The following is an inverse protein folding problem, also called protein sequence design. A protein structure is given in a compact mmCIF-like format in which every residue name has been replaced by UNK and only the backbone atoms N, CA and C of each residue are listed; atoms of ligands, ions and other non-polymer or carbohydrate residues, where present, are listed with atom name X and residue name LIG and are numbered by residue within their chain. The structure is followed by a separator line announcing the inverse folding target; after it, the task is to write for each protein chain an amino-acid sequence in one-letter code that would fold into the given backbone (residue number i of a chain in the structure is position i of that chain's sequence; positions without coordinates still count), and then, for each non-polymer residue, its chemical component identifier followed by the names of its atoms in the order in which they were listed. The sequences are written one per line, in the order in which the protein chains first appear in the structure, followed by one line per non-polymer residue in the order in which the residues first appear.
data_IF_486549390681
#
_entry.id   IF_486549390681
#
_cell.length_a   1.000
_cell.length_b   1.000
_cell.length_c   1.000
_cell.angle_alpha   90.00
_cell.angle_beta   90.00
_cell.angle_gamma   90.00
#
_symmetry.space_group_name_H-M   'P 1'
#
loop_
_entity.id
_entity.type
_entity.pdbx_description
1 polymer ?
#
# COMPACT_ATOMS: atom_id res chain seq x y z
N UNK A 1 9.60 7.27 7.34
CA UNK A 1 8.94 6.49 7.04
C UNK A 1 9.64 5.06 7.34
N UNK A 2 8.05 4.60 8.27
CA UNK A 2 8.31 3.18 8.60
C UNK A 2 7.77 2.35 7.46
N UNK A 3 8.86 1.29 7.35
CA UNK A 3 8.81 0.11 6.47
C UNK A 3 8.25 -1.20 7.39
N UNK A 4 7.51 -1.92 6.58
CA UNK A 4 7.09 -3.29 7.38
C UNK A 4 7.37 -4.11 6.14
N UNK A 5 7.24 -5.76 6.93
CA UNK A 5 7.48 -6.75 6.36
C UNK A 5 6.33 -6.79 4.97
N UNK A 6 5.06 -6.34 4.96
CA UNK A 6 4.49 -6.60 4.20
C UNK A 6 4.62 -5.82 2.96
N UNK A 7 5.56 -5.23 2.82
CA UNK A 7 5.94 -3.72 1.69
C UNK A 7 6.86 -4.80 0.84
N UNK A 8 7.26 -5.67 1.34
CA UNK A 8 8.64 -6.71 0.53
C UNK A 8 7.81 -6.86 -0.71
N UNK A 9 6.69 -7.81 -0.51
CA UNK A 9 5.48 -8.89 -1.51
C UNK A 9 5.14 -8.01 -3.10
N UNK A 10 4.69 -6.73 -2.32
CA UNK A 10 4.60 -5.65 -3.92
C UNK A 10 5.75 -5.09 -4.54
N UNK A 11 6.77 -4.79 -3.42
CA UNK A 11 8.02 -4.45 -4.21
C UNK A 11 8.85 -5.56 -5.25
N UNK A 12 8.91 -6.62 -4.43
CA UNK A 12 9.11 -7.98 -5.30
C UNK A 12 8.77 -8.29 -6.32
N UNK A 13 7.26 -8.28 -6.45
CA UNK A 13 6.15 -8.12 -7.69
C UNK A 13 7.00 -7.39 -8.84
N UNK A 14 6.72 -6.05 -8.54
CA UNK A 14 7.23 -5.34 -9.18
C UNK A 14 8.54 -5.24 -10.28
N UNK A 15 9.48 -5.72 -9.03
CA UNK A 15 10.91 -5.68 -9.88
C UNK A 15 11.33 -7.31 -10.13
N UNK A 16 10.29 -7.85 -10.14
CA UNK A 16 10.09 -9.83 -10.85
C UNK A 16 9.39 -9.50 -11.79
N UNK A 17 8.32 -8.19 -12.63
CA UNK A 17 7.32 -7.91 -13.37
C UNK A 17 6.43 -8.92 -13.36
N UNK A 18 5.78 -9.59 -12.09
CA UNK A 18 4.53 -10.64 -11.54
C UNK A 18 3.88 -9.32 -11.38
N UNK A 19 2.46 -9.92 -10.96
CA UNK A 19 1.51 -9.22 -10.59
C UNK A 19 1.26 -9.43 -8.98
N UNK A 20 0.84 -7.84 -8.70
CA UNK A 20 0.97 -7.46 -7.44
C UNK A 20 -0.53 -8.40 -6.65
N UNK A 21 -0.61 -8.92 -5.90
CA UNK A 21 -1.57 -9.85 -4.82
C UNK A 21 -3.04 -8.99 -4.41
N UNK A 22 -4.36 -9.17 -4.99
CA UNK A 22 -4.80 -8.48 -4.57
C UNK A 22 -5.74 -8.63 -3.19
N UNK A 23 -4.66 -8.74 -2.39
CA UNK A 23 -5.09 -9.11 -0.92
C UNK A 23 -3.90 -8.28 -0.53
N UNK A 24 -2.65 -7.13 -1.20
CA UNK A 24 -1.87 -6.78 -0.60
C UNK A 24 -2.13 -5.85 0.16
N UNK A 25 -1.42 -5.65 1.31
CA UNK A 25 -1.85 -4.33 1.93
C UNK A 25 -0.40 -3.37 2.19
N UNK A 26 0.98 -3.85 1.60
CA UNK A 26 2.07 -3.26 1.55
C UNK A 26 1.91 -2.26 0.75
N UNK A 27 3.22 -1.16 0.95
CA UNK A 27 3.36 -0.07 0.26
C UNK A 27 5.02 -0.66 -0.94
N UNK A 28 4.56 0.14 -1.74
CA UNK A 28 6.12 0.18 -2.69
C UNK A 28 7.16 0.74 -1.99
N UNK A 29 8.70 0.00 -1.98
CA UNK A 29 9.30 1.07 -1.24
C UNK A 29 10.04 1.83 -2.38
N UNK A 30 9.81 2.87 -1.91
CA UNK A 30 10.00 4.31 -3.31
C UNK A 30 11.43 4.19 -3.52
N UNK A 31 12.70 4.27 -2.83
CA UNK A 31 14.36 3.80 -3.23
C UNK A 31 14.46 3.45 -4.54
N UNK A 32 13.79 1.71 -4.75
CA UNK A 32 13.95 0.57 -5.31
C UNK A 32 13.16 1.25 -6.87
N UNK A 33 12.31 2.09 -7.03
CA UNK A 33 11.70 2.24 -8.54
C UNK A 33 11.99 3.49 -8.72
N UNK A 34 12.92 4.24 -8.09
CA UNK A 34 14.03 5.29 -9.06
C UNK A 34 14.53 4.51 -9.98
N UNK A 35 14.60 3.19 -10.15
CA UNK A 35 15.58 2.85 -11.39
C UNK A 35 14.52 2.55 -12.20
N UNK A 36 13.27 2.42 -12.24
CA UNK A 36 12.70 2.69 -13.41
C UNK A 36 12.15 3.96 -13.95
N UNK A 37 11.90 3.78 -15.60
CA UNK A 37 11.26 4.81 -15.97
C UNK A 37 10.46 5.26 -15.56
N UNK A 38 9.87 6.85 -15.91
CA UNK A 38 8.73 7.53 -15.49
C UNK A 38 7.19 6.20 -15.42
N UNK A 39 7.00 6.38 -16.93
CA UNK A 39 6.04 5.69 -16.65
C UNK A 39 5.66 4.43 -16.31
N UNK A 40 6.66 3.77 -16.14
CA UNK A 40 6.64 2.33 -15.22
C UNK A 40 6.58 2.52 -13.51
N UNK A 41 7.26 3.67 -12.81
CA UNK A 41 7.33 4.05 -12.09
C UNK A 41 5.66 4.34 -11.41
N UNK A 42 5.27 5.14 -12.38
CA UNK A 42 3.41 5.96 -12.14
C UNK A 42 2.82 4.47 -12.38
N UNK A 43 2.95 3.71 -13.51
CA UNK A 43 2.19 2.48 -13.62
C UNK A 43 2.07 1.78 -12.14
N UNK A 44 3.32 1.44 -11.85
CA UNK A 44 3.70 0.45 -10.45
C UNK A 44 2.70 1.00 -9.35
N UNK A 45 3.00 2.48 -9.01
CA UNK A 45 2.50 2.71 -8.08
C UNK A 45 0.46 2.83 -8.07
N UNK A 46 0.20 3.13 -9.12
CA UNK A 46 -0.88 3.48 -9.63
C UNK A 46 -1.63 1.54 -9.13
N UNK A 47 -1.13 0.58 -9.66
CA UNK A 47 -1.45 -0.45 -9.30
C UNK A 47 -1.56 -1.10 -8.04
N UNK A 48 -0.11 -0.47 -7.25
CA UNK A 48 0.00 -1.14 -6.10
C UNK A 48 -1.61 -0.17 -5.00
N UNK A 49 -1.31 1.13 -5.33
CA UNK A 49 -2.22 2.03 -4.92
C UNK A 49 -3.74 1.63 -5.15
N UNK A 50 -4.21 0.83 -6.14
CA UNK A 50 -5.16 0.69 -6.34
C UNK A 50 -5.93 -0.78 -5.31
N UNK A 51 -4.83 -1.72 -5.37
CA UNK A 51 -4.98 -3.06 -4.33
C UNK A 51 -5.24 -2.38 -2.87
N UNK A 52 -4.58 -1.49 -2.61
CA UNK A 52 -4.31 -1.58 -0.99
C UNK A 52 -5.92 -0.38 -0.84
N UNK A 53 -5.94 0.59 -1.99
CA UNK A 53 -7.45 1.42 -1.59
C UNK A 53 -8.43 0.47 -1.82
N UNK A 54 -8.91 -0.67 -2.32
CA UNK A 54 -9.88 -1.70 -2.19
C UNK A 54 -9.89 -2.47 -0.96
N UNK A 55 -8.73 -2.94 -0.26
CA UNK A 55 -8.40 -2.85 0.99
C UNK A 55 -9.06 -2.28 2.05
N UNK A 56 -8.55 -1.13 1.70
CA UNK A 56 -8.91 0.19 2.69
C UNK A 56 -10.67 0.48 2.78
N UNK A 57 -11.21 0.68 1.36
CA UNK A 57 -12.32 1.03 1.32
C UNK A 57 -13.47 -0.60 2.20
N UNK A 58 -12.92 -2.00 1.87
CA UNK A 58 -13.59 -2.88 2.60
C UNK A 58 -13.45 -2.71 4.28
N UNK A 59 -12.57 -2.33 4.49
CA UNK A 59 -12.29 -2.36 6.11
C UNK A 59 -12.22 -0.97 6.81
N UNK A 60 -12.38 -0.05 5.96
CA UNK A 60 -12.49 1.34 6.54
C UNK A 60 -13.91 2.13 6.30
N UNK A 61 -14.92 1.98 7.79
CA UNK A 61 -15.95 2.58 7.43
C UNK A 61 -15.55 4.27 6.75
N UNK A 62 -16.47 5.31 6.44
CA UNK A 62 -16.26 6.22 5.67
C UNK A 62 -14.82 6.85 5.32
N UNK A 63 -14.50 5.45 4.68
CA UNK A 63 -13.06 5.20 4.19
C UNK A 63 -13.23 6.82 2.90
N UNK A 64 -13.80 7.29 2.59
CA UNK A 64 -14.14 9.02 1.62
C UNK A 64 -13.68 10.06 2.07
N UNK A 65 -13.79 9.82 3.63
CA UNK A 65 -13.27 11.06 4.11
C UNK A 65 -12.17 11.51 4.60
N UNK A 66 -11.70 10.04 4.69
CA UNK A 66 -10.06 9.89 5.30
C UNK A 66 -9.16 10.38 3.93
N UNK A 67 -8.33 11.27 4.74
CA UNK A 67 -7.08 11.92 3.80
C UNK A 67 -6.61 10.99 3.22
N UNK A 68 -5.73 9.48 3.62
CA UNK A 68 -5.10 8.75 2.41
C UNK A 68 -6.15 8.77 1.07
N UNK A 69 -6.99 8.44 1.39
CA UNK A 69 -8.19 8.00 0.16
C UNK A 69 -8.52 8.94 -1.24
N UNK A 70 -8.30 10.66 -0.18
CA UNK A 70 -8.45 11.53 -1.05
C UNK A 70 -7.25 11.73 -1.42
N UNK A 71 -6.08 11.52 -1.25
CA UNK A 71 -4.86 11.34 -2.29
C UNK A 71 -4.83 10.61 -3.07
N UNK A 72 -5.17 9.41 -3.07
CA UNK A 72 -5.74 8.25 -4.12
C UNK A 72 -6.32 8.62 -5.06
N UNK A 73 -7.34 9.26 -4.56
CA UNK A 73 -8.89 9.74 -5.64
C UNK A 73 -7.87 10.90 -6.49
N UNK A 74 -7.01 11.67 -6.28
CA UNK A 74 -6.84 12.96 -6.55
C UNK A 74 -5.24 12.33 -7.45
N UNK A 75 -4.16 11.67 -6.94
CA UNK A 75 -3.76 11.11 -7.52
C UNK A 75 -3.82 10.43 -8.93
N UNK A 76 -5.05 9.79 -9.00
CA UNK A 76 -5.46 9.02 -9.48
C UNK A 76 -6.20 9.96 -11.01
N UNK A 77 -6.60 10.98 -10.19
CA UNK A 77 -7.09 11.85 -11.45
C UNK A 77 -6.04 12.40 -12.43
N UNK A 78 -4.84 12.57 -11.67
CA UNK A 78 -4.29 13.58 -12.33
C UNK A 78 -2.82 12.20 -13.02
N UNK A 79 -3.01 11.14 -12.57
CA UNK A 79 -2.61 10.37 -13.54
C UNK A 79 -3.34 10.07 -14.35
N UNK A 80 -4.25 10.05 -14.59
CA UNK A 80 -5.35 10.27 -16.19
C UNK A 80 -5.29 11.17 -16.83
N UNK A 81 -5.40 12.56 -16.32
CA UNK A 81 -5.02 13.93 -17.05
C UNK A 81 -3.51 14.18 -17.52
N UNK A 82 -2.18 13.11 -17.26
CA UNK A 82 -1.22 13.11 -17.32
C UNK A 82 -1.16 11.82 -18.64
N UNK A 83 -1.73 10.92 -18.57
CA UNK A 83 -2.22 10.00 -19.54
C UNK A 83 -2.50 10.61 -20.93
N UNK A 84 -3.29 11.82 -21.08
CA UNK A 84 -3.96 12.92 -21.97
C UNK A 84 -2.48 13.49 -22.66
N UNK A 85 -2.49 14.38 -21.66
CA UNK A 85 -1.31 15.23 -22.38
C UNK A 85 0.25 15.23 -21.79
N UNK A 86 0.51 13.70 -21.48
CA UNK A 86 2.13 13.67 -21.35
C UNK A 86 2.94 14.61 -20.52
N UNK A 87 2.34 15.32 -19.51
CA UNK A 87 2.61 17.11 -19.00
C UNK A 87 3.80 16.54 -18.01
N UNK A 88 5.15 16.77 -18.33
CA UNK A 88 6.07 15.83 -17.30
C UNK A 88 6.23 16.36 -15.72
N UNK A 89 5.57 17.93 -15.80
CA UNK A 89 5.13 19.12 -14.17
C UNK A 89 4.02 17.75 -13.46
N UNK A 90 3.64 17.30 -13.89
CA UNK A 90 2.68 16.76 -13.32
C UNK A 90 2.91 15.19 -12.56
N UNK A 91 4.47 14.83 -13.13
CA UNK A 91 4.65 13.63 -12.57
C UNK A 91 5.31 13.45 -11.04
N UNK A 92 5.84 14.67 -10.30
CA UNK A 92 6.18 14.80 -8.89
C UNK A 92 5.17 14.88 -8.34
N UNK A 93 4.01 15.29 -8.34
CA UNK A 93 2.55 15.53 -8.06
C UNK A 93 2.24 14.07 -7.76
N UNK A 94 1.98 13.39 -8.73
CA UNK A 94 1.30 12.06 -8.83
C UNK A 94 2.20 11.27 -8.20
N UNK A 95 3.58 11.09 -8.00
CA UNK A 95 4.08 10.25 -7.08
C UNK A 95 4.09 10.77 -5.67
N UNK A 96 4.01 12.04 -5.34
CA UNK A 96 3.65 12.30 -4.01
C UNK A 96 2.55 11.84 -3.53
N UNK A 97 1.23 12.02 -3.82
CA UNK A 97 -0.16 11.64 -3.81
C UNK A 97 -0.43 10.24 -3.73
N UNK A 98 0.23 9.46 -4.80
CA UNK A 98 0.35 7.79 -4.73
C UNK A 98 1.15 7.30 -3.41
N UNK A 99 2.23 8.34 -3.29
CA UNK A 99 2.95 7.37 -1.88
C UNK A 99 2.29 7.76 -0.38
N UNK A 100 2.19 9.04 -0.61
CA UNK A 100 1.58 9.38 0.36
C UNK A 100 0.32 8.55 0.69
N UNK A 101 -0.79 8.49 0.28
CA UNK A 101 -1.81 7.47 -0.28
C UNK A 101 -1.42 5.91 0.49
N UNK A 102 -0.54 5.59 -0.26
CA UNK A 102 -0.07 4.13 0.12
C UNK A 102 0.08 4.10 1.53
N UNK A 103 1.31 5.05 2.15
CA UNK A 103 1.63 4.99 3.12
C UNK A 103 0.78 5.35 4.61
N UNK A 104 -0.41 5.78 4.03
CA UNK A 104 -1.48 6.48 5.15
C UNK A 104 -2.38 5.33 5.22
N UNK A 105 -2.65 4.67 4.12
CA UNK A 105 -3.66 3.58 3.90
C UNK A 105 -2.87 2.20 4.46
N UNK A 106 -1.75 1.85 3.94
CA UNK A 106 -0.62 0.83 4.73
C UNK A 106 -0.81 0.80 6.06
N UNK A 107 -0.64 1.69 6.58
CA UNK A 107 -0.21 1.64 7.91
C UNK A 107 -1.38 1.47 8.82
N UNK A 108 -2.68 2.36 8.34
CA UNK A 108 -3.94 1.95 9.24
C UNK A 108 -4.41 0.51 8.80
N UNK A 109 -4.17 -0.07 8.17
CA UNK A 109 -4.51 -1.71 7.73
C UNK A 109 -3.93 -2.44 8.61
N UNK A 110 -2.23 -2.09 8.31
CA UNK A 110 -1.42 -3.30 9.09
C UNK A 110 -1.88 -2.96 10.83
N UNK A 111 -2.15 -1.83 11.15
CA UNK A 111 -2.11 -1.26 12.66
C UNK A 111 -3.52 -2.21 12.79
N UNK A 112 -4.69 -2.21 12.60
CA UNK A 112 -5.46 -2.35 11.87
C UNK A 112 -5.89 -3.80 12.25
N UNK A 113 -4.87 -4.69 11.70
CA UNK A 113 -4.55 -6.10 11.45
C UNK A 113 -3.83 -6.87 12.77
N UNK A 114 -2.58 -5.87 13.10
CA UNK A 114 -1.86 -6.13 13.99
C UNK A 114 -2.99 -5.69 15.46
N UNK A 115 -3.24 -5.06 15.95
CA UNK A 115 -4.34 -5.12 17.25
C UNK A 115 -5.22 -6.02 16.91
N UNK A 116 -6.14 -6.62 15.94
CA UNK A 116 -6.76 -7.82 15.88
C UNK A 116 -6.44 -9.02 16.07
N UNK A 117 -4.94 -9.52 15.71
CA UNK A 117 -4.25 -10.77 15.72
C UNK A 117 -3.31 -10.39 17.33
N UNK A 118 -3.17 -9.04 17.62
CA UNK A 118 -2.59 -9.69 18.69
C UNK A 118 -3.13 -10.70 20.47
N UNK A 119 -4.73 -10.85 20.89
CA UNK A 119 -4.99 -11.33 21.54
C UNK A 119 -5.16 -12.72 21.09
N UNK A 120 -5.19 -13.26 19.68
CA UNK A 120 -5.20 -14.16 19.22
C UNK A 120 -3.60 -14.92 19.40
N UNK A 121 -2.83 -14.19 19.09
CA UNK A 121 -1.25 -14.57 18.98
C UNK A 121 -0.89 -14.60 20.68
N UNK A 122 -1.29 -13.90 21.83
CA UNK A 122 -1.19 -14.03 23.21
C UNK A 122 -1.86 -15.51 23.68
N UNK A 123 -3.65 -15.62 23.34
CA UNK A 123 -3.90 -17.12 23.59
C UNK A 123 -2.91 -18.11 23.15
N UNK A 124 -1.77 -17.81 21.52
CA UNK A 124 -1.79 -19.15 21.10
C UNK A 124 -0.79 -19.47 21.45
N UNK A 125 -0.41 -18.28 22.16
CA UNK A 125 1.40 -18.44 22.75
C UNK A 125 1.14 -18.95 24.08
N UNK A 126 0.02 -18.59 24.56
CA UNK A 126 -0.65 -18.92 25.99
C UNK A 126 -0.65 -21.01 25.83
N UNK A 127 -1.42 -21.18 25.11
CA UNK A 127 -1.75 -22.65 24.79
C UNK A 127 -0.53 -23.28 24.58
N UNK A 128 0.45 -22.84 23.39
CA UNK A 128 1.73 -23.34 23.09
C UNK A 128 2.61 -24.05 24.42
N UNK A 129 2.91 -22.47 25.11
CA UNK A 129 3.14 -22.77 26.74
C UNK A 129 3.05 -23.39 27.31
N UNK A 130 1.65 -23.89 27.43
CA UNK A 130 1.06 -25.01 28.36
C UNK A 130 0.98 -26.08 27.54
N UNK A 131 1.32 -26.18 26.62
CA UNK A 131 1.52 -27.70 25.39
C UNK A 131 3.30 -28.22 25.64
N UNK A 132 3.96 -27.05 25.52
CA UNK A 132 5.39 -27.40 25.41
C UNK A 132 6.22 -27.55 26.83
N UNK A 133 5.19 -27.25 28.00
CA UNK A 133 6.03 -27.45 29.18
C UNK A 133 5.67 -27.07 30.36
N UNK A 134 4.46 -26.90 30.68
CA UNK A 134 4.51 -27.03 31.98
C UNK A 134 2.87 -27.20 32.74
#
# INVERSE_FOLDING_TARGET
MVLFLVDLVPTLAVMLALPIPAANLGKLISPLLHALPPTRQLYSLQYNSKQVAEQFRRRTSAYRTREPYRDYEEATRLHSDWLMQADPELVPRIVTLYTSSLAGMSSQLVESMTLFDLPALVIGSFVLWQVLGY
#
